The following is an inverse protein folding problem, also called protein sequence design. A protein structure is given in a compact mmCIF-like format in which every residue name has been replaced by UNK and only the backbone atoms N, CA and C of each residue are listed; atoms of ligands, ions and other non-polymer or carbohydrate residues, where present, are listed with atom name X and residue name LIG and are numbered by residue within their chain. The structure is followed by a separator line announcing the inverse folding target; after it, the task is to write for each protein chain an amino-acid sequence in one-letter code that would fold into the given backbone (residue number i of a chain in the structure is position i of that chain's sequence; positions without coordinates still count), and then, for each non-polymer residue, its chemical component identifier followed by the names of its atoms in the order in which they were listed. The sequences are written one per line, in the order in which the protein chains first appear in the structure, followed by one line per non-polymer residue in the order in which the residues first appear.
data_IF_345874731074
#
_entry.id   IF_345874731074
#
_cell.length_a   1.000
_cell.length_b   1.000
_cell.length_c   1.000
_cell.angle_alpha   90.00
_cell.angle_beta   90.00
_cell.angle_gamma   90.00
#
_symmetry.space_group_name_H-M   'P 1'
#
loop_
_entity.id
_entity.type
_entity.pdbx_description
1 polymer ?
#
# COMPACT_ATOMS: atom_id res chain seq x y z
N UNK A 1 14.69 -31.00 1.64
CA UNK A 1 13.02 -31.33 2.44
C UNK A 1 12.82 -30.61 3.71
N UNK A 2 13.65 -29.61 3.90
CA UNK A 2 13.77 -27.88 4.48
C UNK A 2 13.01 -27.08 3.89
N UNK A 3 13.29 -26.96 2.56
CA UNK A 3 12.93 -25.97 1.58
C UNK A 3 11.55 -26.11 0.93
N UNK A 4 11.14 -27.11 0.91
CA UNK A 4 9.92 -27.60 0.14
C UNK A 4 9.01 -27.31 1.61
N UNK A 5 9.21 -27.38 2.81
CA UNK A 5 8.58 -27.54 3.41
C UNK A 5 8.12 -26.35 4.08
N UNK A 6 9.33 -25.17 3.89
CA UNK A 6 9.10 -23.33 4.34
C UNK A 6 8.57 -22.63 3.18
N UNK A 7 8.99 -23.14 1.41
CA UNK A 7 7.98 -22.88 0.66
C UNK A 7 6.17 -23.52 0.72
N UNK A 8 5.95 -24.41 1.27
CA UNK A 8 4.88 -24.46 1.42
C UNK A 8 4.07 -24.22 2.01
N UNK A 9 4.44 -23.69 3.70
CA UNK A 9 4.30 -23.18 4.55
C UNK A 9 3.82 -21.26 4.22
N UNK A 10 4.99 -20.67 3.42
CA UNK A 10 5.05 -19.37 2.78
C UNK A 10 3.90 -19.15 1.93
N UNK A 11 3.34 -20.59 0.75
CA UNK A 11 2.51 -20.13 0.50
C UNK A 11 0.72 -20.24 0.57
N UNK A 12 0.71 -21.45 1.88
CA UNK A 12 -0.35 -21.50 2.75
C UNK A 12 -0.73 -19.84 3.48
N UNK A 13 0.30 -19.44 4.05
CA UNK A 13 0.29 -17.79 4.40
C UNK A 13 0.08 -17.13 4.02
N UNK A 14 0.08 -16.83 2.42
CA UNK A 14 0.19 -16.17 1.11
C UNK A 14 -1.47 -16.22 0.96
N UNK A 15 -1.98 -17.69 0.79
CA UNK A 15 -3.31 -17.93 0.23
C UNK A 15 -4.39 -17.45 1.31
N UNK A 16 -4.11 -17.46 2.89
CA UNK A 16 -4.94 -16.82 4.10
C UNK A 16 -4.68 -15.79 4.34
N UNK A 17 -3.68 -14.68 3.79
CA UNK A 17 -3.20 -13.21 3.87
C UNK A 17 -4.29 -12.88 2.94
N UNK A 18 -4.22 -13.32 1.67
CA UNK A 18 -4.99 -12.31 0.86
C UNK A 18 -6.79 -12.31 1.19
N UNK A 19 -7.41 -13.38 1.48
CA UNK A 19 -8.81 -13.13 1.78
C UNK A 19 -8.86 -12.13 2.86
N UNK A 20 -8.13 -12.51 3.42
CA UNK A 20 -7.86 -11.44 5.24
C UNK A 20 -7.85 -10.17 5.06
N UNK A 21 -6.73 -9.79 4.11
CA UNK A 21 -6.82 -8.28 3.42
C UNK A 21 -7.58 -7.52 2.64
N UNK A 22 -8.21 -8.81 1.78
CA UNK A 22 -9.87 -8.63 0.67
C UNK A 22 -10.70 -8.04 1.95
N UNK A 23 -11.10 -8.70 3.22
CA UNK A 23 -11.74 -8.11 4.08
C UNK A 23 -11.86 -6.96 4.87
N UNK A 24 -10.82 -6.94 5.05
CA UNK A 24 -10.07 -5.70 5.83
C UNK A 24 -10.72 -4.52 4.75
N UNK A 25 -9.68 -4.67 3.45
CA UNK A 25 -9.88 -3.08 2.68
C UNK A 25 -11.67 -3.10 2.75
N UNK A 26 -12.18 -3.93 2.06
CA UNK A 26 -14.16 -3.78 2.00
C UNK A 26 -14.37 -3.11 2.94
N UNK A 27 -13.86 -3.74 4.17
CA UNK A 27 -14.52 -3.17 5.28
C UNK A 27 -14.27 -1.61 5.56
N UNK A 28 -12.86 -1.15 5.22
CA UNK A 28 -12.03 0.29 5.26
C UNK A 28 -12.84 0.81 4.06
N UNK A 29 -12.71 0.64 2.92
CA UNK A 29 -13.53 1.50 1.93
C UNK A 29 -14.77 1.55 2.19
N UNK A 30 -15.25 0.17 2.46
CA UNK A 30 -17.11 -0.02 2.38
C UNK A 30 -17.76 -0.30 0.78
N UNK A 31 -16.74 -0.36 0.11
CA UNK A 31 -17.21 -1.01 -1.46
C UNK A 31 -16.22 -1.90 -2.15
N UNK A 32 -16.77 -2.81 -2.72
CA UNK A 32 -16.19 -4.14 -2.89
C UNK A 32 -15.13 -3.96 -4.51
N UNK A 33 -15.54 -2.45 -5.03
CA UNK A 33 -14.81 -2.20 -6.38
C UNK A 33 -13.64 -1.33 -6.04
N UNK A 34 -13.80 -0.23 -4.94
CA UNK A 34 -12.69 0.74 -4.01
C UNK A 34 -11.86 -0.86 -3.61
N UNK A 35 -11.96 -1.82 -2.94
CA UNK A 35 -11.37 -2.35 -2.09
C UNK A 35 -10.40 -3.35 -3.63
N UNK A 36 -11.42 -3.65 -4.22
CA UNK A 36 -10.46 -4.85 -5.79
C UNK A 36 -9.57 -3.88 -6.03
N UNK A 37 -9.28 -2.66 -6.05
CA UNK A 37 -8.38 -1.67 -7.08
C UNK A 37 -6.75 -2.12 -6.36
N UNK A 38 -6.67 -1.65 -5.43
CA UNK A 38 -5.64 -1.84 -4.51
C UNK A 38 -5.24 -3.37 -4.65
N UNK A 39 -5.75 -4.45 -4.74
CA UNK A 39 -5.64 -6.09 -4.61
C UNK A 39 -5.06 -6.48 -5.96
N UNK A 40 -5.96 -5.55 -7.34
CA UNK A 40 -5.01 -5.78 -8.95
C UNK A 40 -3.38 -5.03 -8.66
N UNK A 41 -3.63 -3.71 -8.29
CA UNK A 41 -2.42 -3.39 -8.37
C UNK A 41 -1.22 -4.15 -7.38
N UNK A 42 -1.45 -4.52 -6.00
CA UNK A 42 -0.44 -5.51 -5.76
C UNK A 42 -0.45 -6.78 -6.64
N UNK A 43 -1.57 -7.35 -6.65
CA UNK A 43 -1.21 -8.62 -8.19
C UNK A 43 0.10 -8.14 -9.07
N UNK A 44 -0.88 -7.33 -9.63
CA UNK A 44 0.25 -6.88 -10.84
C UNK A 44 1.43 -6.47 -10.39
N UNK A 45 2.06 -5.97 -9.22
CA UNK A 45 3.18 -5.62 -8.99
C UNK A 45 3.92 -6.85 -8.31
N UNK A 46 3.25 -7.75 -7.69
CA UNK A 46 3.94 -8.97 -7.15
C UNK A 46 4.44 -9.76 -8.70
N UNK A 47 3.86 -9.93 -9.81
CA UNK A 47 4.38 -10.57 -11.01
C UNK A 47 4.97 -9.77 -11.92
N UNK A 48 4.96 -8.17 -11.90
CA UNK A 48 6.26 -7.60 -12.12
C UNK A 48 7.54 -7.85 -11.61
N UNK A 49 7.32 -7.82 -9.92
CA UNK A 49 9.02 -7.56 -9.21
C UNK A 49 9.39 -8.99 -9.77
N UNK A 50 8.58 -9.88 -9.71
CA UNK A 50 8.95 -11.62 -9.98
C UNK A 50 9.32 -11.65 -11.08
N UNK A 51 9.13 -11.04 -12.07
CA UNK A 51 9.44 -11.45 -13.55
C UNK A 51 10.98 -10.64 -13.44
N UNK A 52 11.21 -8.95 -13.01
CA UNK A 52 12.21 -8.84 -12.37
C UNK A 52 13.12 -9.24 -11.99
N UNK A 53 12.69 -10.28 -10.73
CA UNK A 53 14.05 -10.83 -9.53
C UNK A 53 14.05 -12.05 -10.55
N UNK A 54 13.44 -13.02 -11.59
CA UNK A 54 13.59 -13.62 -12.47
C UNK A 54 14.92 -13.66 -13.84
N UNK A 55 14.98 -12.09 -14.13
CA UNK A 55 15.72 -11.20 -14.84
C UNK A 55 17.40 -11.60 -14.69
N UNK A 56 16.92 -11.21 -13.16
CA UNK A 56 18.18 -10.82 -11.99
C UNK A 56 19.00 -12.17 -12.05
N UNK A 57 18.18 -13.09 -11.27
CA UNK A 57 18.78 -14.14 -11.31
C UNK A 57 19.15 -15.61 -12.47
N UNK A 58 19.00 -14.93 -13.46
CA UNK A 58 20.42 -15.39 -14.69
C UNK A 58 21.73 -15.05 -14.68
N UNK A 59 22.03 -14.00 -14.18
CA UNK A 59 22.99 -13.01 -14.05
C UNK A 59 24.00 -13.12 -12.78
N UNK A 60 22.96 -13.39 -11.52
CA UNK A 60 23.68 -13.45 -9.84
C UNK A 60 22.33 -14.38 -9.29
N UNK A 61 23.03 -15.46 -8.66
CA UNK A 61 22.59 -15.94 -7.28
C UNK A 61 21.63 -15.25 -6.87
N UNK A 62 20.44 -15.51 -6.73
CA UNK A 62 19.05 -15.36 -6.52
C UNK A 62 18.58 -16.34 -5.04
N UNK A 63 18.73 -15.72 -3.78
CA UNK A 63 18.30 -16.99 -2.74
C UNK A 63 16.53 -16.69 -2.47
N UNK A 64 15.82 -17.98 -2.69
CA UNK A 64 14.48 -18.32 -3.06
C UNK A 64 13.87 -17.62 -1.62
N UNK A 65 14.70 -16.78 -0.48
CA UNK A 65 14.11 -15.97 0.28
C UNK A 65 13.61 -14.88 -0.32
N UNK A 66 14.05 -14.46 -1.01
CA UNK A 66 14.12 -13.12 -1.69
C UNK A 66 12.74 -13.07 -2.49
N UNK A 67 12.13 -13.76 -2.71
CA UNK A 67 10.80 -14.06 -2.98
C UNK A 67 9.62 -14.17 -2.69
N UNK A 68 10.21 -14.83 -1.01
CA UNK A 68 8.94 -14.49 0.12
C UNK A 68 8.94 -12.90 0.26
N UNK A 69 9.67 -11.95 0.17
CA UNK A 69 10.31 -10.89 0.78
C UNK A 69 9.36 -9.72 -0.54
N UNK A 70 9.95 -10.21 -2.05
CA UNK A 70 8.75 -9.54 -2.70
C UNK A 70 7.34 -9.89 -2.73
N UNK A 71 7.17 -10.86 -2.29
CA UNK A 71 5.76 -11.10 -2.23
C UNK A 71 4.93 -10.32 -0.79
N UNK A 72 5.56 -10.35 0.67
CA UNK A 72 5.38 -9.54 1.25
C UNK A 72 4.88 -8.25 1.40
N UNK A 73 6.52 -7.96 0.81
CA UNK A 73 6.59 -6.71 1.37
C UNK A 73 6.33 -5.44 0.14
N UNK A 74 6.07 -6.28 -1.32
CA UNK A 74 5.59 -5.89 -2.75
C UNK A 74 4.38 -5.71 -2.58
N UNK A 75 3.54 -7.13 -1.72
CA UNK A 75 2.22 -6.77 -1.66
C UNK A 75 1.61 -5.47 -0.56
N UNK A 76 1.95 -5.80 0.62
CA UNK A 76 2.27 -4.59 1.53
C UNK A 76 2.27 -3.15 1.16
N UNK A 77 3.25 -2.93 0.37
CA UNK A 77 3.69 -1.57 -0.32
C UNK A 77 2.47 -1.38 -1.57
N UNK A 78 2.07 -2.06 -2.57
CA UNK A 78 1.31 -1.81 -3.67
C UNK A 78 -0.02 -1.44 -2.49
N UNK A 79 -0.52 -2.47 -1.70
CA UNK A 79 -2.13 -1.93 -1.40
C UNK A 79 -1.56 -0.23 -0.44
N UNK A 80 -0.96 -0.18 0.37
CA UNK A 80 -0.69 1.01 1.01
C UNK A 80 -0.61 2.56 0.01
N UNK A 81 -0.27 2.23 -0.87
CA UNK A 81 0.05 2.74 -2.36
C UNK A 81 -0.96 3.60 -2.85
N UNK A 82 -1.73 2.58 -3.11
CA UNK A 82 -3.06 2.09 -4.12
C UNK A 82 -3.94 2.79 -3.38
N UNK A 83 -4.30 1.80 -1.52
CA UNK A 83 -4.97 3.02 -0.67
C UNK A 83 -5.18 4.20 -0.23
N UNK A 84 -3.86 5.14 -0.79
CA UNK A 84 -3.75 6.33 -0.46
C UNK A 84 -4.12 7.07 -1.54
N UNK A 85 -3.72 6.72 -2.47
CA UNK A 85 -4.11 7.38 -4.09
C UNK A 85 -5.64 7.00 -4.52
N UNK A 86 -6.54 5.78 -3.65
CA UNK A 86 -7.60 5.29 -4.01
C UNK A 86 -8.76 6.46 -2.97
N UNK A 87 -8.36 6.74 -1.57
CA UNK A 87 -8.64 7.27 -0.74
C UNK A 87 -9.15 9.02 -1.04
N UNK A 88 -7.88 9.62 -1.48
CA UNK A 88 -7.63 11.09 -1.81
C UNK A 88 -8.49 10.94 -3.05
N UNK A 89 -8.74 9.96 -4.57
CA UNK A 89 -9.52 10.26 -5.19
C UNK A 89 -10.75 10.51 -4.60
N UNK A 90 -11.69 9.64 -3.99
CA UNK A 90 -13.02 9.64 -3.22
C UNK A 90 -13.22 10.77 -2.30
N UNK A 91 -11.70 11.59 -1.92
CA UNK A 91 -11.91 13.30 -1.24
C UNK A 91 -12.73 14.15 -2.18
N UNK A 92 -11.42 14.16 -3.31
CA UNK A 92 -12.02 14.95 -4.45
C UNK A 92 -13.20 14.81 -4.87
N UNK A 93 -13.80 13.07 -5.22
CA UNK A 93 -15.32 13.64 -5.72
C UNK A 93 -15.86 13.73 -4.68
N UNK A 94 -16.16 13.62 -3.46
CA UNK A 94 -16.47 14.08 -2.48
C UNK A 94 -16.98 15.34 -2.35
N UNK A 95 -15.43 15.93 -2.56
CA UNK A 95 -15.90 17.78 -2.96
C UNK A 95 -16.68 17.80 -4.53
N UNK A 96 -16.78 17.27 -4.93
CA UNK A 96 -17.65 17.35 -6.13
C UNK A 96 -17.42 17.86 -7.34
N UNK A 97 -15.81 17.74 -7.80
CA UNK A 97 -14.82 17.67 -8.77
C UNK A 97 -15.47 16.52 -9.75
N UNK A 98 -15.31 16.85 -10.64
CA UNK A 98 -15.62 16.06 -12.01
C UNK A 98 -14.29 14.81 -11.61
N UNK A 99 -14.66 13.61 -12.39
CA UNK A 99 -13.38 12.22 -12.51
C UNK A 99 -12.52 12.77 -12.77
N UNK A 100 -12.22 13.53 -13.99
CA UNK A 100 -10.75 13.80 -14.64
C UNK A 100 -10.16 14.95 -13.95
N UNK A 101 -10.78 15.87 -13.28
CA UNK A 101 -10.51 16.37 -12.27
C UNK A 101 -9.53 15.59 -11.00
N UNK A 102 -10.40 15.19 -10.59
CA UNK A 102 -10.15 14.79 -9.18
C UNK A 102 -9.27 13.57 -9.67
N UNK A 103 -9.07 12.87 -10.60
CA UNK A 103 -7.24 12.13 -10.39
C UNK A 103 -6.83 12.85 -10.71
N UNK A 104 -6.29 14.52 -11.44
CA UNK A 104 -5.89 15.05 -11.96
C UNK A 104 -4.55 15.70 -10.69
N UNK A 105 -5.52 15.93 -9.67
CA UNK A 105 -5.51 16.39 -8.05
C UNK A 105 -4.91 15.66 -7.22
N UNK A 106 -5.53 13.61 -7.62
CA UNK A 106 -5.25 13.31 -6.74
C UNK A 106 -3.82 12.65 -7.01
N UNK A 107 -3.33 12.81 -8.21
CA UNK A 107 -2.01 12.73 -8.52
C UNK A 107 -1.10 13.83 -8.16
N UNK A 108 -1.44 14.94 -8.36
CA UNK A 108 -0.86 15.82 -8.02
C UNK A 108 -0.33 16.00 -7.07
N UNK A 109 -1.35 15.33 -5.39
CA UNK A 109 -0.83 15.47 -4.42
C UNK A 109 -0.48 13.77 -3.74
N UNK A 110 -1.18 13.45 -3.85
CA UNK A 110 -0.93 11.95 -3.32
C UNK A 110 0.12 10.80 -4.13
N UNK A 111 -0.16 11.55 -5.49
CA UNK A 111 0.88 10.46 -6.47
C UNK A 111 2.33 11.10 -6.50
N UNK A 112 2.48 12.45 -5.75
CA UNK A 112 3.59 13.08 -4.98
C UNK A 112 4.16 12.54 -3.60
N UNK A 113 3.59 12.40 -3.08
CA UNK A 113 3.56 11.54 -1.91
C UNK A 113 3.99 10.18 -1.71
N UNK A 114 3.20 9.32 -2.96
CA UNK A 114 3.88 8.11 -3.12
C UNK A 114 5.28 8.02 -4.10
N UNK A 115 5.50 8.95 -4.49
CA UNK A 115 7.04 8.65 -5.43
C UNK A 115 7.83 8.69 -4.58
N UNK A 116 7.71 9.98 -3.62
CA UNK A 116 8.56 10.13 -2.59
C UNK A 116 9.31 9.17 -1.17
N UNK A 117 7.99 8.58 -0.87
CA UNK A 117 8.03 7.41 0.10
C UNK A 117 8.82 6.37 -0.63
N UNK A 118 8.46 6.08 -2.12
CA UNK A 118 9.08 4.94 -3.43
C UNK A 118 10.47 5.38 -3.23
N UNK A 119 11.01 6.53 -3.05
CA UNK A 119 12.34 7.07 -3.78
C UNK A 119 12.85 6.36 -2.22
N UNK A 120 12.55 7.05 -0.70
CA UNK A 120 13.16 6.59 0.38
C UNK A 120 12.92 5.38 0.77
N UNK A 121 12.21 4.58 0.48
CA UNK A 121 12.04 2.77 0.75
C UNK A 121 13.08 2.46 -0.24
N UNK A 122 13.23 2.67 -1.54
CA UNK A 122 14.44 1.98 -2.39
C UNK A 122 15.60 2.78 -2.50
N UNK A 123 15.96 4.20 -1.72
CA UNK A 123 17.25 4.35 -0.74
C UNK A 123 17.63 3.69 0.16
N UNK A 124 17.01 3.54 1.27
CA UNK A 124 17.25 2.84 2.05
C UNK A 124 17.35 1.74 2.00
N UNK A 125 16.63 0.25 1.06
CA UNK A 125 17.22 -0.50 0.55
C UNK A 125 18.23 -0.90 0.01
N UNK A 126 18.43 0.19 -0.67
CA UNK A 126 19.63 0.06 -1.82
C UNK A 126 20.69 0.16 -0.63
N UNK A 127 21.23 0.22 0.65
CA UNK A 127 21.85 0.20 1.87
C UNK A 127 22.49 -1.08 1.83
N UNK A 128 21.54 -2.33 1.81
CA UNK A 128 21.73 -4.02 1.66
C UNK A 128 22.64 -3.81 0.95
N UNK A 129 22.54 -3.34 -0.33
CA UNK A 129 23.83 -3.66 -1.38
C UNK A 129 25.69 -3.41 -0.99
N UNK A 130 25.51 -3.12 -0.25
CA UNK A 130 26.93 -2.65 0.28
C UNK A 130 27.40 -3.48 1.41
N UNK A 131 27.08 -4.55 1.41
CA UNK A 131 26.98 -5.95 2.54
C UNK A 131 27.25 -6.99 1.27
N UNK A 132 28.65 -7.56 1.22
CA UNK A 132 29.26 -8.76 0.84
C UNK A 132 28.51 -9.91 0.28
N UNK A 133 27.59 -10.47 1.77
CA UNK A 133 26.58 -11.46 1.42
C UNK A 133 25.89 -11.68 0.22
N UNK A 134 25.64 -12.52 -0.54
CA UNK A 134 24.90 -12.81 -1.32
C UNK A 134 23.49 -12.59 -1.02
N UNK A 135 23.14 -13.27 0.27
CA UNK A 135 21.54 -13.35 0.80
C UNK A 135 20.99 -11.64 0.60
N UNK A 136 21.82 -11.19 1.45
CA UNK A 136 21.20 -9.52 1.62
C UNK A 136 21.18 -8.83 0.11
N UNK A 137 22.04 -9.60 -0.92
CA UNK A 137 22.20 -8.69 -2.06
C UNK A 137 21.01 -9.33 -2.89
N UNK A 138 20.69 -10.64 -2.66
CA UNK A 138 19.19 -11.13 -3.19
C UNK A 138 18.07 -10.49 -2.50
N UNK A 139 18.37 -10.14 -1.35
CA UNK A 139 16.64 -9.72 -0.62
C UNK A 139 16.78 -8.12 -1.21
N UNK A 140 17.59 -7.50 -1.43
CA UNK A 140 17.72 -5.50 -1.63
C UNK A 140 17.51 -6.37 -3.61
N UNK A 141 17.70 -6.57 -3.76
CA UNK A 141 17.14 -6.51 -5.53
C UNK A 141 15.54 -6.98 -5.46
N UNK A 142 15.14 -7.70 -4.95
CA UNK A 142 14.07 -8.27 -5.00
C UNK A 142 12.78 -7.14 -4.16
N UNK A 143 13.19 -6.74 -2.94
CA UNK A 143 12.53 -5.68 -2.51
C UNK A 143 12.89 -4.27 -3.24
N UNK A 144 13.46 -3.72 -3.62
CA UNK A 144 13.68 -2.35 -4.28
C UNK A 144 12.94 -2.68 -5.59
N UNK A 145 12.89 -3.96 -6.31
CA UNK A 145 11.98 -3.80 -7.75
C UNK A 145 10.32 -4.03 -7.37
N UNK A 146 10.39 -4.86 -6.26
CA UNK A 146 9.03 -4.66 -5.44
C UNK A 146 8.25 -3.47 -4.92
N UNK A 147 9.34 -2.57 -4.78
CA UNK A 147 8.87 -1.03 -4.73
C UNK A 147 8.69 -0.28 -5.57
N UNK A 148 9.57 0.11 -6.74
CA UNK A 148 9.95 0.11 -7.96
C UNK A 148 8.27 0.17 -8.72
N UNK A 149 8.03 -1.33 -8.61
CA UNK A 149 6.66 -1.72 -9.46
C UNK A 149 5.38 -1.13 -8.61
N UNK A 150 5.45 -1.30 -7.10
CA UNK A 150 4.25 -0.90 -6.82
C UNK A 150 3.55 0.65 -6.53
N UNK A 151 5.07 1.72 -6.81
CA UNK A 151 5.16 3.12 -7.24
C UNK A 151 4.48 2.98 -8.30
N UNK A 152 5.11 2.39 -9.46
CA UNK A 152 4.82 2.72 -10.96
C UNK A 152 3.83 2.20 -11.38
N UNK A 153 2.80 1.31 -10.76
CA UNK A 153 1.49 0.36 -11.15
C UNK A 153 0.54 1.31 -10.59
N UNK A 154 1.07 2.01 -9.13
CA UNK A 154 -0.10 2.81 -8.65
C UNK A 154 -0.07 3.98 -8.92
N UNK A 155 1.03 4.62 -9.79
CA UNK A 155 0.80 6.10 -10.20
C UNK A 155 0.54 6.61 -11.69
N UNK A 156 0.58 4.46 -12.61
CA UNK A 156 -0.04 4.97 -13.91
C UNK A 156 -0.96 4.05 -14.07
N UNK A 157 -1.31 2.70 -13.69
CA UNK A 157 -2.50 1.77 -14.20
C UNK A 157 -3.43 2.44 -13.26
N UNK A 158 -3.22 2.88 -11.73
CA UNK A 158 -4.74 2.94 -11.00
C UNK A 158 -4.91 4.36 -11.24
N UNK A 159 -4.46 5.33 -11.63
CA UNK A 159 -4.89 6.18 -12.30
C UNK A 159 -6.17 6.13 -13.18
N UNK A 160 -5.67 5.63 -13.83
CA UNK A 160 -6.12 4.98 -15.49
C UNK A 160 -7.70 4.05 -15.06
N UNK A 161 -7.44 3.65 -14.34
CA UNK A 161 -8.66 3.09 -13.80
C UNK A 161 -9.53 3.41 -12.85
N UNK A 162 -9.23 4.24 -12.22
CA UNK A 162 -9.66 5.63 -11.57
C UNK A 162 -10.48 6.55 -12.75
N UNK A 163 -9.85 6.74 -13.83
CA UNK A 163 -10.69 7.43 -14.67
C UNK A 163 -11.99 7.15 -15.41
N UNK A 164 -11.50 5.49 -15.45
CA UNK A 164 -12.70 4.52 -15.86
C UNK A 164 -14.12 4.28 -14.79
N UNK A 165 -13.32 4.00 -13.93
CA UNK A 165 -14.44 4.04 -12.93
C UNK A 165 -15.08 5.25 -12.57
N UNK A 166 -14.83 6.04 -12.33
CA UNK A 166 -15.11 7.25 -11.89
C UNK A 166 -16.07 7.15 -10.70
N UNK A 167 -17.09 7.61 -11.02
CA UNK A 167 -18.30 7.89 -9.86
C UNK A 167 -18.87 6.57 -9.42
N UNK A 168 -18.44 5.65 -10.39
CA UNK A 168 -18.70 3.98 -10.34
C UNK A 168 -18.26 3.23 -9.28
N UNK A 169 -16.71 4.12 -8.79
CA UNK A 169 -16.27 3.69 -7.48
C UNK A 169 -17.25 3.41 -6.13
N UNK A 170 -18.17 3.95 -6.07
CA UNK A 170 -18.78 3.81 -4.93
C UNK A 170 -19.99 2.66 -5.50
N UNK A 171 -20.00 2.13 -6.34
CA UNK A 171 -20.99 0.93 -7.01
C UNK A 171 -20.82 -0.53 -6.15
N UNK A 172 -21.45 -0.64 -5.35
CA UNK A 172 -21.12 -2.18 -4.37
C UNK A 172 -21.07 -1.66 -3.14
N UNK A 173 -21.39 -0.63 -2.82
CA UNK A 173 -21.46 -0.06 -1.56
C UNK A 173 -21.97 -1.05 -0.34
N UNK A 174 -20.78 -2.02 0.40
CA UNK A 174 -21.76 -2.59 1.86
C UNK A 174 -21.56 -2.21 2.35
N UNK A 175 -22.70 -1.60 2.61
CA UNK A 175 -23.59 -0.71 4.29
C UNK A 175 -24.02 0.51 4.00
N UNK A 176 -24.83 0.86 5.05
CA UNK A 176 -25.23 2.57 5.00
C UNK A 176 -24.33 3.46 4.83
N UNK A 177 -24.20 4.37 4.00
CA UNK A 177 -23.44 5.67 3.35
C UNK A 177 -23.99 6.12 4.67
N UNK A 178 -22.70 6.36 5.66
CA UNK A 178 -21.92 6.60 6.61
C UNK A 178 -21.97 8.71 6.08
N UNK A 179 -22.97 9.47 6.37
CA UNK A 179 -23.15 10.75 6.44
C UNK A 179 -21.42 10.82 7.04
N UNK A 180 -20.76 11.81 5.77
CA UNK A 180 -19.64 12.83 6.45
C UNK A 180 -19.84 13.09 7.81
N UNK A 181 -19.10 12.56 9.04
CA UNK A 181 -19.45 13.33 10.02
C UNK A 181 -19.33 14.64 10.50
N UNK A 182 -20.23 15.62 11.03
CA UNK A 182 -20.47 17.05 11.40
C UNK A 182 -18.98 17.04 12.00
N UNK A 183 -18.04 18.21 11.56
CA UNK A 183 -16.91 18.39 12.41
C UNK A 183 -17.12 18.52 14.01
N UNK A 184 -18.47 18.47 14.32
CA UNK A 184 -18.95 17.98 16.08
C UNK A 184 -18.47 16.73 16.21
N UNK A 185 -18.69 15.93 15.42
CA UNK A 185 -18.84 14.21 15.50
C UNK A 185 -17.44 13.64 15.64
N UNK A 186 -17.01 14.36 14.95
CA UNK A 186 -15.62 14.29 14.80
C UNK A 186 -15.21 14.48 16.09
N UNK A 187 -15.08 15.76 16.50
CA UNK A 187 -14.43 16.43 17.46
C UNK A 187 -14.68 15.42 18.71
N UNK A 188 -16.09 15.31 18.89
CA UNK A 188 -16.60 13.90 20.08
C UNK A 188 -16.37 12.22 19.62
N UNK A 189 -15.57 12.34 18.66
CA UNK A 189 -15.50 10.82 18.17
C UNK A 189 -14.06 10.28 18.86
N UNK A 190 -14.15 8.98 18.83
CA UNK A 190 -12.54 8.61 19.79
C UNK A 190 -11.36 9.25 19.12
N UNK A 191 -11.15 9.28 18.06
CA UNK A 191 -9.87 10.36 17.57
C UNK A 191 -9.83 11.44 18.17
N UNK A 192 -11.02 12.52 17.86
CA UNK A 192 -11.38 13.50 18.57
C UNK A 192 -10.57 13.87 19.79
N UNK A 193 -11.01 12.98 20.61
CA UNK A 193 -10.86 12.91 21.83
C UNK A 193 -9.55 12.63 22.17
N UNK A 194 -8.81 11.64 21.15
CA UNK A 194 -7.19 11.41 21.80
C UNK A 194 -6.09 12.72 21.22
N UNK A 195 -6.61 13.40 20.04
CA UNK A 195 -6.30 14.37 19.62
C UNK A 195 -6.32 15.36 20.73
N UNK A 196 -7.72 16.24 21.06
CA UNK A 196 -8.41 16.93 22.40
C UNK A 196 -7.37 16.52 23.36
N UNK A 197 -7.34 15.71 23.99
CA UNK A 197 -6.73 15.25 25.00
C UNK A 197 -5.04 15.25 25.06
N UNK A 198 -4.18 15.18 23.99
CA UNK A 198 -2.62 15.45 23.49
C UNK A 198 -2.61 16.62 23.05
N UNK A 199 -3.62 17.57 22.86
CA UNK A 199 -3.19 18.93 22.86
C UNK A 199 -3.38 19.51 24.14
N UNK A 200 -4.44 19.10 24.80
CA UNK A 200 -4.61 19.81 26.41
C UNK A 200 -3.23 19.12 27.41
N UNK A 201 -2.77 18.29 27.03
CA UNK A 201 -1.70 17.56 28.09
C UNK A 201 -0.63 17.50 27.05
N UNK A 202 0.23 17.90 26.39
CA UNK A 202 1.23 17.91 25.36
C UNK A 202 2.16 17.13 25.92
N UNK A 203 2.93 17.59 27.28
CA UNK A 203 4.08 16.88 28.17
C UNK A 203 3.68 15.41 28.54
N UNK A 204 2.54 15.11 28.83
CA UNK A 204 1.92 13.78 29.12
C UNK A 204 2.14 12.99 28.05
N UNK A 205 1.71 13.46 26.79
CA UNK A 205 2.16 12.82 25.34
C UNK A 205 3.16 12.42 25.02
N UNK A 206 4.47 13.63 25.62
CA UNK A 206 5.26 13.57 24.44
C UNK A 206 6.68 12.64 25.50
N UNK A 207 6.51 12.57 26.79
CA UNK A 207 7.15 12.21 27.72
C UNK A 207 7.20 10.76 27.44
N UNK A 208 6.58 9.62 27.46
CA UNK A 208 6.33 8.59 27.41
C UNK A 208 6.84 8.07 26.16
N UNK A 209 6.63 9.20 24.73
CA UNK A 209 7.09 8.50 23.76
C UNK A 209 8.68 8.63 23.50
N UNK A 210 9.25 9.44 24.26
CA UNK A 210 10.92 9.90 24.51
C UNK A 210 11.22 8.97 25.46
N UNK A 211 10.92 8.27 25.98
CA UNK A 211 11.66 7.79 26.94
C UNK A 211 11.08 5.98 26.70
N UNK A 212 10.72 5.90 25.45
CA UNK A 212 10.96 4.45 24.58
C UNK A 212 12.25 5.06 23.48
#
# INVERSE_FOLDING_TARGET
ALDTGMAKDIKRSELMGLPIVGILLIIVFGGVLAALLPLLVGGLSIIGSTGILTLISMTTEVNAFAQSCVTLIGLGLAIDYALFIVSRFREEMAEGFDTRTAVTRTIATAGRTVTFSAIMVGVSLSSMLIFPQAFLKSVAYGTISAVLQAAVFSLTILPILLSYLGKHIDALHIGRRKKEPTPLELYNGFWGRISGNAMKHPAATIVPIVLI
#
